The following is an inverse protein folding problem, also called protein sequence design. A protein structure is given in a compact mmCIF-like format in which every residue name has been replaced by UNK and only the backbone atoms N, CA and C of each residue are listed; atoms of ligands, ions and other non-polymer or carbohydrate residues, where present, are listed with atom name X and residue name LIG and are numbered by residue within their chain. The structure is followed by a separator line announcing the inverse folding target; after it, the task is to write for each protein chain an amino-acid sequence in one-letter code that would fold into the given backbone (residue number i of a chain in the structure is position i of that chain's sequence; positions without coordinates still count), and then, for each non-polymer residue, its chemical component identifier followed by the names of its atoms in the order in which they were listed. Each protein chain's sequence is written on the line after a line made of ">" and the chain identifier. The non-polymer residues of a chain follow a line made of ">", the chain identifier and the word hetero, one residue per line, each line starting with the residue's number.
data_IF_218759955758
#
_entry.id   IF_218759955758
#
_cell.length_a   1.000
_cell.length_b   1.000
_cell.length_c   1.000
_cell.angle_alpha   90.00
_cell.angle_beta   90.00
_cell.angle_gamma   90.00
#
_symmetry.space_group_name_H-M   'P 1'
#
loop_
_entity.id
_entity.type
_entity.pdbx_description
1 polymer ?
#
# COMPACT_ATOMS: atom_id res chain seq x y z
N UNK A 1 -5.96 -16.37 -16.50
CA UNK A 1 -6.29 -15.57 -14.82
C UNK A 1 -6.59 -16.66 -14.12
N UNK A 2 -8.07 -16.94 -14.13
CA UNK A 2 -9.21 -17.62 -13.56
C UNK A 2 -8.14 -18.79 -13.01
N UNK A 3 -7.30 -19.29 -13.66
CA UNK A 3 -6.51 -21.03 -13.14
C UNK A 3 -5.69 -20.71 -12.49
N UNK A 4 -5.20 -19.20 -12.67
CA UNK A 4 -3.99 -19.21 -11.61
C UNK A 4 -4.51 -18.73 -10.26
N UNK A 5 -5.41 -17.84 -10.04
CA UNK A 5 -6.38 -17.80 -8.82
C UNK A 5 -6.80 -18.64 -8.08
N UNK A 6 -7.60 -20.07 -9.04
CA UNK A 6 -7.70 -20.92 -8.18
C UNK A 6 -6.52 -21.96 -7.89
N UNK A 7 -5.37 -21.84 -8.22
CA UNK A 7 -4.29 -22.28 -8.35
C UNK A 7 -3.69 -22.10 -6.93
N UNK A 8 -4.03 -20.51 -6.89
CA UNK A 8 -3.53 -19.71 -5.54
C UNK A 8 -4.05 -20.17 -4.31
N UNK A 9 -5.48 -20.19 -4.69
CA UNK A 9 -6.21 -20.64 -3.48
C UNK A 9 -6.56 -21.99 -3.16
N UNK A 10 -5.74 -22.81 -4.08
CA UNK A 10 -5.50 -23.88 -3.54
C UNK A 10 -4.49 -24.14 -2.39
N UNK A 11 -3.50 -23.57 -2.91
CA UNK A 11 -2.37 -23.46 -2.41
C UNK A 11 -2.32 -23.06 -0.85
N UNK A 12 -3.53 -21.62 -0.67
CA UNK A 12 -3.29 -21.40 0.32
C UNK A 12 -4.12 -21.99 1.80
N UNK A 13 -5.30 -23.45 0.90
CA UNK A 13 -5.71 -24.32 1.81
C UNK A 13 -5.01 -25.47 2.36
N UNK A 14 -4.23 -25.64 1.41
CA UNK A 14 -2.94 -26.81 1.58
C UNK A 14 -1.62 -26.37 2.64
N UNK A 15 -1.51 -25.55 2.53
CA UNK A 15 -0.65 -24.79 3.99
C UNK A 15 -0.99 -23.53 4.65
N UNK A 16 -2.00 -23.34 4.91
CA UNK A 16 -2.74 -22.31 5.66
C UNK A 16 -1.43 -22.05 6.82
N UNK A 17 -0.88 -22.88 7.31
CA UNK A 17 -0.18 -22.51 8.88
C UNK A 17 1.18 -21.79 8.02
N UNK A 18 1.72 -21.07 6.88
CA UNK A 18 2.62 -20.16 6.18
C UNK A 18 1.86 -18.91 5.96
N UNK A 19 0.51 -18.94 5.91
CA UNK A 19 -0.15 -17.95 5.52
C UNK A 19 -0.80 -17.24 6.71
N UNK A 20 -1.04 -15.86 6.70
CA UNK A 20 -1.77 -15.07 7.60
C UNK A 20 -3.02 -14.24 6.61
N UNK A 21 -3.73 -13.45 7.42
CA UNK A 21 -4.98 -12.76 6.69
C UNK A 21 -4.48 -11.56 7.52
N UNK A 22 -4.33 -10.44 6.86
CA UNK A 22 -4.42 -8.88 7.30
C UNK A 22 -5.26 -8.39 7.24
N UNK A 23 -5.79 -7.38 8.40
CA UNK A 23 -6.58 -6.43 8.18
C UNK A 23 -6.26 -5.30 8.44
N UNK A 24 -6.35 -3.77 7.82
CA UNK A 24 -6.29 -3.02 7.95
C UNK A 24 -7.38 -2.11 8.35
N UNK A 25 -7.29 -1.12 9.22
CA UNK A 25 -8.45 -0.01 9.40
C UNK A 25 -8.16 1.02 9.48
N UNK A 26 -9.38 1.53 9.03
CA UNK A 26 -9.33 3.37 8.73
C UNK A 26 -8.68 3.98 9.19
N UNK A 27 -8.31 3.49 10.85
CA UNK A 27 -7.87 4.76 11.73
C UNK A 27 -5.93 4.23 12.02
N UNK A 28 -5.68 3.43 10.75
CA UNK A 28 -4.12 3.24 10.97
C UNK A 28 -3.60 1.74 11.87
N UNK A 29 -4.38 1.21 12.27
CA UNK A 29 -4.66 -0.51 12.85
C UNK A 29 -4.23 -1.11 11.75
N UNK A 30 -3.34 -2.08 12.22
CA UNK A 30 -2.80 -3.79 11.43
C UNK A 30 -2.96 -4.96 12.43
N UNK A 31 -3.61 -5.78 11.61
CA UNK A 31 -3.71 -7.25 12.18
C UNK A 31 -3.20 -8.00 11.28
N UNK A 32 -2.33 -9.00 12.25
CA UNK A 32 -1.95 -10.33 11.43
C UNK A 32 -2.85 -11.38 12.25
N UNK A 33 -3.55 -12.92 11.28
CA UNK A 33 -3.62 -13.74 12.17
C UNK A 33 -3.62 -14.54 10.84
N UNK A 34 -3.00 -15.77 11.87
CA UNK A 34 -3.17 -16.90 10.96
C UNK A 34 -3.78 -17.18 9.79
N UNK A 35 -3.67 -18.21 8.88
CA UNK A 35 -4.69 -18.05 7.83
C UNK A 35 -5.87 -19.54 8.59
N UNK A 36 -4.71 -20.46 9.25
CA UNK A 36 -5.49 -21.58 10.32
C UNK A 36 -6.63 -21.52 10.55
N UNK A 37 -6.80 -19.98 11.42
CA UNK A 37 -7.57 -19.69 12.75
C UNK A 37 -8.53 -19.58 11.58
N UNK A 38 -9.07 -19.18 10.41
CA UNK A 38 -9.77 -19.43 10.04
C UNK A 38 -10.57 -20.93 8.71
N UNK A 39 -9.75 -21.36 8.93
CA UNK A 39 -10.37 -22.88 8.49
C UNK A 39 -11.24 -23.79 8.67
N UNK A 40 -11.97 -22.97 9.47
CA UNK A 40 -13.59 -23.80 10.37
C UNK A 40 -13.97 -22.77 10.86
N UNK A 41 -15.34 -22.55 9.94
CA UNK A 41 -16.23 -21.09 10.05
C UNK A 41 -17.69 -22.00 10.09
N UNK A 42 -18.38 -21.79 10.83
CA UNK A 42 -19.50 -22.19 11.35
C UNK A 42 -20.63 -21.65 10.86
N UNK A 43 -21.66 -21.96 10.28
CA UNK A 43 -22.95 -21.41 9.61
C UNK A 43 -22.95 -19.82 9.96
N UNK A 44 -22.81 -19.47 10.68
CA UNK A 44 -23.37 -18.31 11.99
C UNK A 44 -21.83 -17.23 11.98
N UNK A 45 -20.93 -17.27 10.93
CA UNK A 45 -19.54 -17.14 11.04
C UNK A 45 -18.96 -16.89 12.28
N UNK A 46 -17.81 -15.97 12.26
CA UNK A 46 -16.78 -16.04 12.89
C UNK A 46 -15.94 -14.41 13.04
N UNK A 47 -15.88 -13.76 14.35
CA UNK A 47 -15.15 -12.53 14.55
C UNK A 47 -13.77 -12.91 13.81
N UNK A 48 -13.64 -11.69 13.00
CA UNK A 48 -12.50 -11.48 12.76
C UNK A 48 -11.54 -10.63 13.37
N UNK A 49 -12.45 -9.84 13.53
CA UNK A 49 -11.54 -8.28 14.05
C UNK A 49 -12.26 -7.96 15.61
N UNK A 50 -11.56 -7.07 16.27
CA UNK A 50 -12.19 -6.22 17.33
C UNK A 50 -11.64 -4.91 16.94
N UNK A 51 -12.27 -4.22 16.90
CA UNK A 51 -11.74 -2.33 16.61
C UNK A 51 -11.34 -2.14 18.18
N UNK A 52 -10.46 -1.13 18.11
CA UNK A 52 -9.84 -0.76 19.69
C UNK A 52 -10.58 0.85 19.52
N UNK A 53 -10.55 1.42 18.94
CA UNK A 53 -10.89 2.34 18.62
C UNK A 53 -12.72 2.85 18.36
N UNK A 54 -13.23 3.94 19.18
CA UNK A 54 -14.76 4.10 18.79
C UNK A 54 -14.73 4.36 17.00
N UNK A 55 -15.32 3.86 16.68
CA UNK A 55 -15.38 4.84 14.92
C UNK A 55 -14.79 4.35 14.11
N UNK A 56 -13.71 3.09 13.99
CA UNK A 56 -12.89 2.66 13.54
C UNK A 56 -13.43 1.69 12.44
N UNK A 57 -13.38 1.22 11.55
CA UNK A 57 -13.71 0.57 10.45
C UNK A 57 -12.43 -0.12 9.45
N UNK A 58 -12.91 -1.80 9.34
CA UNK A 58 -12.17 -2.39 7.80
C UNK A 58 -12.06 -1.38 6.61
N UNK A 59 -10.75 -1.09 6.17
CA UNK A 59 -10.44 -0.85 4.87
C UNK A 59 -10.00 -1.80 4.19
N UNK A 60 -9.18 -2.80 4.42
CA UNK A 60 -8.87 -3.81 3.16
C UNK A 60 -8.40 -5.56 4.09
N UNK A 61 -8.55 -6.11 3.59
CA UNK A 61 -7.83 -7.78 3.76
C UNK A 61 -6.54 -7.95 2.97
N UNK A 62 -5.94 -8.78 3.21
CA UNK A 62 -4.85 -9.25 2.66
C UNK A 62 -4.32 -10.42 2.82
N UNK A 63 -3.80 -11.51 2.07
CA UNK A 63 -3.65 -12.53 2.30
C UNK A 63 -1.76 -12.46 2.31
N UNK A 64 -1.18 -12.57 3.18
CA UNK A 64 0.36 -12.38 3.01
C UNK A 64 1.54 -13.81 3.96
N UNK A 65 2.56 -14.02 3.22
CA UNK A 65 3.30 -14.63 4.14
C UNK A 65 4.43 -13.65 5.34
N UNK A 66 5.27 -14.37 5.77
CA UNK A 66 6.28 -13.33 6.86
C UNK A 66 7.11 -12.67 5.51
N UNK A 67 7.44 -13.05 4.11
CA UNK A 67 8.29 -12.60 3.21
C UNK A 67 7.67 -11.31 2.77
N UNK A 68 6.63 -11.11 2.61
CA UNK A 68 5.53 -9.93 2.06
C UNK A 68 6.05 -8.94 3.00
N UNK A 69 6.11 -7.47 1.93
CA UNK A 69 6.36 -6.25 2.04
C UNK A 69 4.94 -5.92 2.56
N UNK A 70 4.41 -5.04 3.40
CA UNK A 70 3.35 -4.57 3.55
C UNK A 70 3.64 -2.65 3.60
N UNK A 71 2.72 -2.32 2.86
CA UNK A 71 2.86 -0.71 2.53
C UNK A 71 1.33 -0.66 2.73
N UNK A 72 1.09 0.37 3.78
CA UNK A 72 -0.18 1.07 3.81
C UNK A 72 -0.26 2.32 3.89
N UNK A 73 -0.95 3.02 3.09
CA UNK A 73 -1.71 4.38 2.42
C UNK A 73 -2.28 5.25 3.05
N UNK A 74 -1.63 6.37 3.38
CA UNK A 74 -3.22 7.11 3.76
C UNK A 74 -3.67 8.01 2.95
N UNK A 75 -5.04 8.79 3.07
CA UNK A 75 -5.62 9.41 2.05
C UNK A 75 -5.00 10.68 2.20
N UNK A 76 -3.97 11.39 3.00
CA UNK A 76 -2.76 12.80 2.72
C UNK A 76 -1.34 12.13 2.30
N UNK A 77 -1.43 11.29 1.47
CA UNK A 77 -0.34 10.80 0.55
C UNK A 77 0.64 10.61 1.84
N UNK A 78 0.58 9.91 2.65
CA UNK A 78 1.98 9.17 3.02
C UNK A 78 2.34 7.43 3.04
N UNK A 79 2.96 6.98 3.02
CA UNK A 79 2.74 5.54 3.06
C UNK A 79 3.87 5.18 3.98
N UNK A 80 3.66 4.20 4.52
CA UNK A 80 4.36 3.34 5.38
C UNK A 80 4.59 2.01 5.20
N UNK A 81 6.05 1.82 4.88
CA UNK A 81 6.37 0.10 4.66
C UNK A 81 6.99 -0.70 5.30
N UNK A 82 6.98 -1.55 5.60
CA UNK A 82 7.55 -2.85 7.01
C UNK A 82 6.75 -4.00 6.44
N UNK A 83 7.89 -5.07 7.16
CA UNK A 83 7.96 -6.30 6.75
C UNK A 83 6.66 -7.10 7.60
N UNK A 84 6.01 -7.94 6.81
CA UNK A 84 4.57 -8.91 7.17
C UNK A 84 5.36 -9.62 8.51
N UNK A 85 6.51 -9.94 8.65
CA UNK A 85 7.54 -10.69 9.36
C UNK A 85 7.32 -9.56 10.79
N UNK A 86 7.87 -8.70 10.88
CA UNK A 86 7.83 -7.35 12.28
C UNK A 86 6.17 -7.46 12.72
N UNK A 87 5.23 -8.14 12.26
CA UNK A 87 3.75 -7.66 12.77
C UNK A 87 3.71 -9.50 13.37
N UNK A 88 3.72 -9.60 14.89
CA UNK A 88 3.07 -10.05 15.50
C UNK A 88 1.98 -11.09 15.30
N UNK A 89 1.59 -11.94 14.97
CA UNK A 89 0.61 -13.14 14.56
C UNK A 89 -0.68 -12.84 15.80
N UNK A 90 -1.66 -12.61 16.11
CA UNK A 90 -2.77 -12.53 17.43
C UNK A 90 -3.58 -13.03 16.59
N UNK A 91 -4.58 -13.58 17.53
CA UNK A 91 -5.85 -14.52 17.70
C UNK A 91 -6.85 -13.51 17.23
N UNK A 92 -8.27 -13.96 16.94
CA UNK A 92 -9.15 -13.72 15.65
C UNK A 92 -9.52 -12.19 16.44
N UNK A 93 -10.03 -12.48 17.75
CA UNK A 93 -10.60 -10.85 18.30
C UNK A 93 -9.68 -10.09 19.03
N UNK A 94 -8.55 -10.23 18.60
CA UNK A 94 -7.57 -8.76 18.86
C UNK A 94 -7.66 -7.81 17.69
N UNK A 95 -7.19 -6.35 18.20
CA UNK A 95 -7.64 -4.89 17.94
C UNK A 95 -6.65 -4.79 17.18
N UNK A 96 -5.49 -5.55 16.57
CA UNK A 96 -3.75 -5.13 16.04
C UNK A 96 -3.20 -4.36 16.50
N UNK A 97 -1.94 -3.47 16.10
CA UNK A 97 -1.75 -2.48 16.22
C UNK A 97 -1.25 -1.69 15.13
N UNK A 98 -0.76 -0.23 15.51
CA UNK A 98 -0.72 0.46 14.52
C UNK A 98 0.19 0.52 13.69
N UNK A 99 0.08 0.02 12.15
CA UNK A 99 0.43 0.20 10.61
C UNK A 99 1.10 1.60 10.43
N UNK A 100 0.45 2.57 10.41
CA UNK A 100 0.71 3.67 9.78
C UNK A 100 -0.26 4.64 10.48
N UNK A 101 0.59 5.80 11.22
CA UNK A 101 0.08 6.62 12.18
C UNK A 101 -1.06 7.73 11.23
N UNK A 102 -1.81 7.71 11.34
CA UNK A 102 -3.13 9.17 10.16
C UNK A 102 -3.74 9.41 11.69
N UNK A 103 -4.59 10.89 11.19
CA UNK A 103 -4.78 11.87 12.37
C UNK A 103 -3.88 13.25 12.94
N UNK A 104 -4.86 13.82 13.36
CA UNK A 104 -4.02 14.83 13.74
C UNK A 104 -2.68 14.82 15.05
N UNK A 105 -1.26 14.60 14.67
CA UNK A 105 -0.32 15.30 15.60
C UNK A 105 -0.12 16.35 14.78
N UNK A 106 0.52 17.40 15.24
CA UNK A 106 1.07 18.55 14.83
C UNK A 106 1.64 18.69 14.06
N UNK A 107 1.63 18.18 12.79
CA UNK A 107 2.02 18.74 11.35
C UNK A 107 1.69 16.86 10.70
N UNK A 108 1.12 16.79 10.60
CA UNK A 108 0.52 15.33 9.93
C UNK A 108 -0.79 15.46 9.14
N UNK A 109 -1.55 16.58 8.84
CA UNK A 109 -3.35 16.89 8.72
C UNK A 109 -3.99 15.59 9.11
N UNK A 110 -5.11 15.74 9.04
CA UNK A 110 -5.94 14.67 9.76
C UNK A 110 -6.13 13.81 8.19
N UNK A 111 -6.09 12.45 8.89
CA UNK A 111 -6.40 11.56 7.39
C UNK A 111 -6.63 10.17 8.01
N UNK A 112 -7.48 9.21 7.17
CA UNK A 112 -7.49 7.99 6.91
C UNK A 112 -6.43 7.12 6.15
N UNK A 113 -6.63 6.06 6.50
CA UNK A 113 -6.31 4.94 5.57
C UNK A 113 -6.76 4.80 4.06
N UNK A 114 -5.95 5.11 3.36
CA UNK A 114 -6.60 4.56 1.65
C UNK A 114 -6.59 3.37 1.24
N UNK A 115 -5.90 2.71 1.97
CA UNK A 115 -5.42 1.07 1.34
C UNK A 115 -4.16 0.58 1.89
N UNK A 116 -4.23 -0.43 1.53
CA UNK A 116 -2.93 -1.47 2.38
C UNK A 116 -2.66 -2.60 0.81
N UNK A 117 -1.23 -2.37 0.74
CA UNK A 117 -0.83 -4.00 -0.27
C UNK A 117 0.21 -4.58 0.42
N UNK A 118 -0.08 -5.82 0.03
CA UNK A 118 0.99 -6.93 0.32
C UNK A 118 1.65 -7.38 -0.75
N UNK A 119 2.97 -7.39 -1.03
CA UNK A 119 4.24 -7.54 -2.21
C UNK A 119 5.17 -8.31 -1.66
N UNK A 120 5.51 -9.08 -2.49
CA UNK A 120 6.93 -9.73 -2.42
C UNK A 120 8.06 -9.72 -3.41
N UNK A 121 8.46 -8.84 -4.56
CA UNK A 121 9.21 -8.42 -5.09
C UNK A 121 9.21 -6.71 -5.08
N UNK A 122 10.75 -6.44 -5.38
CA UNK A 122 11.20 -4.84 -5.25
C UNK A 122 10.82 -4.57 -6.36
N UNK A 123 10.37 -5.18 -7.98
CA UNK A 123 10.14 -4.88 -9.25
C UNK A 123 7.93 -4.45 -9.16
N UNK A 124 7.69 -5.19 -8.39
CA UNK A 124 6.45 -5.02 -8.02
C UNK A 124 6.16 -3.28 -8.22
N UNK A 125 4.96 -3.12 -9.05
CA UNK A 125 4.50 -1.74 -8.79
C UNK A 125 3.04 -1.19 -8.21
N UNK A 126 3.37 -0.63 -7.55
CA UNK A 126 2.21 0.46 -6.56
C UNK A 126 1.52 1.92 -7.56
N UNK A 127 0.18 1.25 -7.89
CA UNK A 127 -0.88 2.23 -8.00
C UNK A 127 -1.20 3.30 -7.33
N UNK A 128 -1.23 4.68 -7.40
CA UNK A 128 -2.31 5.33 -6.29
C UNK A 128 -2.84 6.68 -7.10
N UNK A 129 -4.37 6.86 -6.59
CA UNK A 129 -5.01 7.27 -7.83
C UNK A 129 -5.90 8.56 -6.44
N UNK A 130 -5.62 9.57 -6.75
CA UNK A 130 -5.82 10.82 -6.12
C UNK A 130 -7.69 10.84 -6.37
N UNK A 131 -8.69 11.78 -5.38
CA UNK A 131 -10.11 11.95 -5.66
C UNK A 131 -10.08 13.01 -7.03
N UNK A 132 -9.07 13.99 -7.57
CA UNK A 132 -8.99 14.75 -8.14
C UNK A 132 -8.24 14.19 -9.88
N UNK A 133 -8.46 13.09 -10.12
CA UNK A 133 -8.23 12.01 -11.30
C UNK A 133 -6.48 11.93 -11.45
N UNK A 134 -5.57 12.07 -10.47
CA UNK A 134 -4.11 12.12 -10.60
C UNK A 134 -4.11 11.09 -10.47
N UNK A 135 -3.47 9.92 -11.31
CA UNK A 135 -2.57 8.27 -10.96
C UNK A 135 -0.91 8.66 -10.89
N UNK A 136 -0.32 7.52 -10.24
CA UNK A 136 0.95 7.67 -9.67
C UNK A 136 1.26 5.87 -9.96
N UNK A 137 1.82 5.40 -10.52
CA UNK A 137 2.95 4.15 -10.26
C UNK A 137 4.16 3.98 -9.84
N UNK A 138 4.26 3.66 -8.97
CA UNK A 138 5.77 3.66 -8.16
C UNK A 138 5.87 2.33 -8.17
N UNK A 139 7.37 2.16 -8.07
CA UNK A 139 8.10 1.01 -8.36
C UNK A 139 8.35 0.35 -6.10
N UNK A 140 7.93 -0.81 -5.87
CA UNK A 140 8.14 -1.03 -4.65
C UNK A 140 9.98 -0.55 -4.35
N UNK A 141 11.18 -1.01 -4.92
CA UNK A 141 12.27 -1.00 -4.66
C UNK A 141 12.76 -1.47 -3.89
N UNK A 142 14.28 -1.89 -3.68
CA UNK A 142 14.40 -2.71 -2.80
C UNK A 142 14.65 -1.89 -0.90
N UNK A 143 14.93 -0.94 -1.17
CA UNK A 143 14.55 -0.05 -0.17
C UNK A 143 16.20 0.15 0.22
N UNK A 144 17.10 -0.09 -0.30
CA UNK A 144 18.60 0.10 -0.37
C UNK A 144 19.08 1.81 -0.93
N UNK A 145 19.78 2.22 -0.47
CA UNK A 145 20.58 3.51 -0.80
C UNK A 145 21.08 2.99 -2.75
N UNK A 146 20.47 3.82 -3.27
CA UNK A 146 21.34 3.83 -4.34
C UNK A 146 21.81 5.18 -5.16
N UNK A 147 22.88 5.32 -6.26
CA UNK A 147 23.03 6.66 -6.89
C UNK A 147 21.84 7.22 -7.17
N UNK A 148 21.23 8.50 -7.41
CA UNK A 148 20.49 9.17 -7.96
C UNK A 148 21.57 9.83 -9.30
N UNK A 149 20.45 9.26 -10.69
CA UNK A 149 20.93 9.45 -12.00
C UNK A 149 20.49 10.80 -12.58
N UNK A 150 20.56 11.26 -13.34
CA UNK A 150 19.83 11.95 -14.81
C UNK A 150 19.15 10.81 -15.65
N UNK A 151 18.44 11.89 -16.21
CA UNK A 151 17.32 10.84 -17.43
C UNK A 151 18.29 10.27 -18.30
N UNK A 152 19.49 9.92 -18.26
CA UNK A 152 20.53 9.64 -19.33
C UNK A 152 20.90 8.53 -18.70
N UNK A 153 20.83 8.20 -17.36
CA UNK A 153 21.32 7.26 -16.45
C UNK A 153 22.64 7.43 -15.61
N UNK A 154 23.18 8.78 -16.14
CA UNK A 154 24.58 9.39 -15.16
C UNK A 154 24.42 9.88 -13.76
N UNK A 155 25.12 9.50 -12.99
CA UNK A 155 25.07 9.95 -11.56
C UNK A 155 25.18 11.23 -11.15
N UNK A 156 24.16 11.72 -10.57
CA UNK A 156 24.34 13.07 -9.68
C UNK A 156 24.97 13.20 -8.95
N UNK A 157 25.53 14.41 -8.32
CA UNK A 157 26.38 15.31 -7.24
C UNK A 157 25.66 15.84 -6.56
N UNK A 158 26.11 15.69 -5.03
CA UNK A 158 26.16 16.95 -4.28
C UNK A 158 26.75 18.31 -4.58
N UNK A 159 26.32 19.23 -4.11
CA UNK A 159 27.19 20.80 -4.16
C UNK A 159 28.96 20.35 -3.73
N UNK A 160 28.86 19.28 -2.49
CA UNK A 160 30.25 18.83 -2.10
C UNK A 160 31.03 17.85 -3.18
N UNK A 161 30.43 17.87 -3.84
CA UNK A 161 31.28 16.44 -5.33
C UNK A 161 31.05 15.05 -4.51
N UNK A 162 30.42 15.22 -4.01
CA UNK A 162 30.04 13.66 -3.65
C UNK A 162 28.57 12.82 -4.30
N UNK A 163 28.39 12.03 -4.24
CA UNK A 163 27.84 10.98 -4.90
C UNK A 163 25.99 11.31 -4.08
N UNK A 164 25.06 11.39 -5.05
CA UNK A 164 24.06 11.86 -4.30
C UNK A 164 22.88 10.52 -4.32
N UNK A 165 22.56 10.31 -2.86
CA UNK A 165 22.27 8.70 -2.84
C UNK A 165 20.49 9.17 -2.57
N UNK A 166 19.83 8.25 -3.05
CA UNK A 166 18.36 8.20 -3.43
C UNK A 166 18.08 6.58 -2.53
N UNK A 167 17.07 6.87 -1.95
CA UNK A 167 16.31 5.31 -1.31
C UNK A 167 15.45 4.56 -3.04
N UNK A 168 15.63 3.31 -3.15
CA UNK A 168 15.32 2.95 -4.21
C UNK A 168 13.83 2.54 -3.39
N UNK A 169 12.61 2.76 -4.25
CA UNK A 169 11.52 2.88 -4.02
C UNK A 169 11.07 3.48 -2.55
N UNK A 170 10.11 2.49 -2.02
CA UNK A 170 10.18 2.98 -0.79
C UNK A 170 10.79 2.49 0.41
N UNK A 171 11.09 3.37 1.21
CA UNK A 171 11.77 3.25 2.69
C UNK A 171 11.30 2.40 3.90
N UNK A 172 11.82 1.46 3.94
CA UNK A 172 11.30 0.43 5.41
C UNK A 172 11.43 1.19 6.42
N UNK A 173 10.55 1.04 6.92
CA UNK A 173 10.09 1.84 8.38
C UNK A 173 9.42 0.75 9.70
N UNK A 174 9.26 1.26 10.69
CA UNK A 174 8.75 -0.16 11.54
C UNK A 174 7.53 -0.04 11.64
N UNK A 175 6.73 -0.84 11.99
CA UNK A 175 4.67 -0.79 11.88
C UNK A 175 4.38 0.30 13.05
N UNK A 176 3.58 1.54 12.18
CA UNK A 176 3.35 2.57 13.74
C UNK A 176 4.14 3.84 13.27
N UNK A 177 5.02 3.80 12.21
CA UNK A 177 5.44 5.23 11.78
C UNK A 177 4.54 6.11 11.09
N UNK A 178 4.34 7.22 10.69
CA UNK A 178 4.24 8.59 9.92
C UNK A 178 4.49 7.91 8.38
N UNK A 179 5.19 7.15 7.76
CA UNK A 179 6.04 6.77 6.83
C UNK A 179 6.34 7.96 6.17
N UNK A 180 6.92 7.90 4.84
CA UNK A 180 7.22 8.91 3.76
C UNK A 180 6.16 9.62 2.88
N UNK A 181 6.54 10.54 2.71
CA UNK A 181 5.46 11.08 1.22
C UNK A 181 5.45 10.29 0.29
N UNK A 182 3.87 10.07 -0.40
CA UNK A 182 3.78 8.80 -1.68
C UNK A 182 3.68 9.76 -2.74
N UNK A 183 2.96 10.51 -2.75
CA UNK A 183 2.03 11.51 -3.44
C UNK A 183 2.16 13.08 -3.03
N UNK A 184 2.31 14.16 -4.02
CA UNK A 184 1.95 15.62 -3.82
C UNK A 184 0.95 15.57 -4.07
N UNK A 185 -0.47 16.16 -3.06
CA UNK A 185 -1.30 16.47 -3.44
C UNK A 185 -1.74 17.96 -3.72
N UNK A 186 -3.08 17.48 -4.06
CA UNK A 186 -3.41 19.43 -4.21
C UNK A 186 -4.29 19.76 -2.70
N UNK A 187 -3.56 20.66 -1.87
CA UNK A 187 -3.80 20.97 -0.54
C UNK A 187 -4.76 22.12 -0.76
N UNK A 188 -5.12 23.02 -2.04
CA UNK A 188 -5.90 24.19 -1.59
C UNK A 188 -7.28 23.47 -2.08
N UNK A 189 -7.01 22.51 -3.00
CA UNK A 189 -8.41 21.96 -3.77
C UNK A 189 -8.97 20.54 -2.62
N UNK A 190 -8.25 20.39 -1.40
CA UNK A 190 -8.18 19.07 -1.08
C UNK A 190 -8.38 17.93 -1.35
N UNK A 191 -7.12 17.45 -2.29
CA UNK A 191 -7.33 16.27 -2.94
C UNK A 191 -7.09 15.06 -1.66
N UNK A 192 -7.04 14.50 -1.62
CA UNK A 192 -6.55 12.51 -1.34
C UNK A 192 -6.62 11.75 -2.01
N UNK A 193 -5.84 10.49 -1.60
CA UNK A 193 -5.62 9.40 -2.34
C UNK A 193 -7.11 8.45 -1.70
N UNK A 194 -7.68 8.38 -2.92
CA UNK A 194 -9.09 7.20 -2.72
C UNK A 194 -8.67 5.83 -3.15
N UNK A 195 -7.43 5.09 -4.04
CA UNK A 195 -7.19 3.91 -4.30
C UNK A 195 -6.01 4.00 -3.79
N UNK A 196 -5.68 2.53 -3.85
CA UNK A 196 -3.86 1.70 -3.79
C UNK A 196 -4.11 0.53 -3.99
N UNK A 197 -3.47 -0.02 -5.19
CA UNK A 197 -3.41 -1.04 -5.75
C UNK A 197 -2.76 -1.74 -5.95
N UNK A 198 -2.16 -2.94 -5.85
CA UNK A 198 -0.65 -3.54 -6.82
C UNK A 198 -1.11 -3.87 -8.31
N UNK A 199 -0.01 -3.76 -9.03
CA UNK A 199 -0.22 -3.52 -10.45
C UNK A 199 0.34 -5.23 -11.00
N UNK A 200 0.14 -6.02 -11.22
CA UNK A 200 0.75 -7.50 -11.05
C UNK A 200 0.83 -7.18 -13.20
N UNK A 201 0.82 -6.41 -13.85
CA UNK A 201 0.96 -6.66 -15.34
C UNK A 201 0.60 -4.83 -15.64
N UNK A 202 1.86 -4.80 -16.17
CA UNK A 202 1.59 -3.05 -17.24
C UNK A 202 1.00 -2.76 -17.72
N UNK A 203 0.58 -3.50 -18.40
CA UNK A 203 -0.08 -3.80 -19.60
C UNK A 203 -1.87 -3.83 -19.31
N UNK A 204 -2.41 -4.01 -18.27
CA UNK A 204 -3.26 -4.41 -17.65
C UNK A 204 -4.18 -3.03 -17.77
N UNK A 205 -5.45 -3.01 -17.81
CA UNK A 205 -5.96 -1.92 -18.17
C UNK A 205 -6.78 -1.22 -17.04
N UNK A 206 -6.87 -0.12 -16.63
CA UNK A 206 -7.90 0.61 -15.35
C UNK A 206 -8.73 1.14 -16.00
N UNK A 207 -9.89 0.93 -15.14
CA UNK A 207 -11.52 1.43 -15.46
C UNK A 207 -11.65 2.51 -14.03
N UNK A 208 -11.53 3.95 -14.72
CA UNK A 208 -12.11 5.12 -13.50
C UNK A 208 -13.42 4.93 -13.63
N UNK A 209 -13.94 5.29 -12.72
CA UNK A 209 -15.32 5.68 -12.59
C UNK A 209 -15.68 6.65 -11.96
N UNK A 210 -16.17 8.01 -12.58
CA UNK A 210 -16.77 9.36 -11.97
C UNK A 210 -18.25 9.12 -11.32
N UNK A 211 -18.02 9.95 -9.93
CA UNK A 211 -19.61 9.85 -9.26
C UNK A 211 -20.61 10.30 -9.89
N UNK A 212 -20.38 10.89 -10.85
CA UNK A 212 -21.11 11.05 -11.88
C UNK A 212 -21.78 10.23 -13.09
N UNK A 213 -20.74 9.18 -12.91
CA UNK A 213 -21.31 8.09 -13.49
C UNK A 213 -20.29 7.92 -15.11
N UNK A 214 -19.77 8.83 -15.82
CA UNK A 214 -18.22 8.97 -16.21
C UNK A 214 -17.28 7.71 -16.33
N UNK A 215 -16.93 6.84 -17.13
CA UNK A 215 -16.38 6.18 -17.25
C UNK A 215 -15.25 6.44 -17.96
N UNK A 216 -14.22 6.05 -17.61
CA UNK A 216 -12.56 5.78 -18.69
C UNK A 216 -12.09 4.76 -18.79
N UNK A 217 -11.75 4.25 -19.50
CA UNK A 217 -10.66 3.21 -20.15
C UNK A 217 -9.13 3.47 -20.42
N UNK A 218 -8.13 2.94 -19.50
CA UNK A 218 -6.55 3.11 -19.73
C UNK A 218 -5.76 2.07 -19.46
N UNK A 219 -4.69 1.74 -20.17
CA UNK A 219 -3.52 1.13 -20.18
C UNK A 219 -2.48 1.67 -18.81
N UNK A 220 -2.47 0.77 -17.78
CA UNK A 220 -1.26 1.11 -17.09
C UNK A 220 -0.35 1.39 -17.17
N UNK A 221 0.07 1.33 -18.36
CA UNK A 221 1.54 1.46 -19.60
C UNK A 221 1.55 3.08 -19.42
N UNK A 222 0.06 3.83 -19.68
CA UNK A 222 0.17 5.35 -20.04
C UNK A 222 0.01 5.85 -18.72
N UNK A 223 0.25 5.13 -17.33
CA UNK A 223 0.77 6.18 -16.03
C UNK A 223 2.04 6.08 -16.06
N UNK A 224 2.73 7.69 -15.78
CA UNK A 224 4.01 7.58 -15.84
C UNK A 224 4.70 6.92 -14.23
N UNK A 225 5.55 6.12 -14.52
CA UNK A 225 6.42 5.59 -13.64
C UNK A 225 7.36 6.93 -12.92
N UNK A 226 7.18 6.82 -11.23
CA UNK A 226 8.09 8.15 -11.15
C UNK A 226 8.74 7.29 -9.55
N UNK A 227 10.26 7.49 -9.31
CA UNK A 227 10.70 7.40 -8.07
C UNK A 227 10.50 8.59 -7.39
N UNK A 228 10.07 9.17 -7.55
CA UNK A 228 10.25 10.75 -6.90
C UNK A 228 9.12 10.99 -5.84
N UNK A 229 9.57 10.49 -4.92
CA UNK A 229 8.33 11.32 -3.25
C UNK A 229 7.17 12.59 -3.43
N UNK A 230 7.81 12.98 -4.44
CA UNK A 230 7.21 14.72 -4.01
C UNK A 230 6.81 14.90 -5.92
N UNK A 231 6.08 13.94 -6.41
CA UNK A 231 5.34 13.94 -7.47
C UNK A 231 3.77 13.88 -7.74
N UNK A 232 3.25 14.80 -8.17
CA UNK A 232 1.71 14.82 -8.83
C UNK A 232 1.07 13.79 -8.96
N UNK A 233 1.69 12.87 -10.18
CA UNK A 233 1.58 11.98 -10.95
C UNK A 233 1.28 12.33 -12.30
N UNK A 234 0.31 11.83 -13.29
CA UNK A 234 -0.12 11.70 -14.51
C UNK A 234 -1.89 11.82 -14.20
N UNK A 235 -2.11 13.16 -15.18
CA UNK A 235 -3.97 13.24 -15.01
C UNK A 235 -4.20 12.22 -16.04
N UNK A 236 -5.45 11.33 -14.99
CA UNK A 236 -5.97 10.33 -16.17
C UNK A 236 -7.23 10.51 -16.14
N UNK A 237 -7.74 11.09 -15.36
CA UNK A 237 -9.44 11.97 -15.75
C UNK A 237 -9.41 13.36 -15.59
#
# INVERSE_FOLDING_TARGET
>A
RARRAVEKAIHLLEEPDDHYLLFATRLGLIKKTALSEYVRINRNGKYALRFKIEGDSLVNVRSATNEHDIVMISTTGYASRFSCGDIRASGRVSGGVYGIKVGDRKGSGGGIVAGMVAMLSADEYILTISKYGMAKRSRLGTAEKIHDTDASGAPKFEDDGSPKMVTDGYRRTKPGAKGVRTMKLDEEHHDSIISVRTIPDIEDHLFLLTKSGMMIRIRVSQTKETSGKSTRGTRVM
#
